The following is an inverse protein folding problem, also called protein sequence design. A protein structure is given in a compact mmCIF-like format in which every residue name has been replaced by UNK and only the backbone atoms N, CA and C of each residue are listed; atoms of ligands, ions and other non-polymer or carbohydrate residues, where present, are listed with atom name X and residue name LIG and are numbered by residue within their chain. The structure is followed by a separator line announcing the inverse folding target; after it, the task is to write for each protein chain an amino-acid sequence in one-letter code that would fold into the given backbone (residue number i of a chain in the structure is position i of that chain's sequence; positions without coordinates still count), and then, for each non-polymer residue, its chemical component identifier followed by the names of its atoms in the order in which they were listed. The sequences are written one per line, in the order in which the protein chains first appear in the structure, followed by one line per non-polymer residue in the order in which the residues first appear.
data_IF_226015861692
#
_entry.id   IF_226015861692
#
_cell.length_a   1.000
_cell.length_b   1.000
_cell.length_c   1.000
_cell.angle_alpha   90.00
_cell.angle_beta   90.00
_cell.angle_gamma   90.00
#
_symmetry.space_group_name_H-M   'P 1'
#
loop_
_entity.id
_entity.type
_entity.pdbx_description
1 polymer ?
#
# COMPACT_ATOMS: atom_id res chain seq x y z
N UNK A 1 9.23 5.11 -10.46
CA UNK A 1 8.87 6.12 -11.32
C UNK A 1 8.39 5.92 -12.36
N UNK A 2 8.91 4.96 -13.25
CA UNK A 2 7.57 4.73 -15.01
C UNK A 2 6.20 4.11 -14.28
N UNK A 3 6.10 3.58 -13.60
CA UNK A 3 4.65 2.87 -13.01
C UNK A 3 3.84 3.83 -12.85
N UNK A 4 4.30 5.13 -11.72
CA UNK A 4 3.05 6.28 -11.43
C UNK A 4 3.17 7.27 -12.91
N UNK A 5 3.78 7.40 -13.37
CA UNK A 5 3.76 7.27 -14.76
C UNK A 5 2.39 7.33 -15.97
N UNK A 6 3.00 5.89 -15.99
CA UNK A 6 1.74 4.73 -16.66
C UNK A 6 0.11 4.86 -16.32
N UNK A 7 0.10 5.41 -14.98
CA UNK A 7 -0.96 5.00 -14.21
C UNK A 7 -1.99 6.46 -14.38
N UNK A 8 -0.78 7.66 -14.33
CA UNK A 8 -1.93 8.84 -14.67
C UNK A 8 -2.21 9.54 -16.44
N UNK A 9 -1.43 8.61 -17.15
CA UNK A 9 -1.33 8.77 -18.59
C UNK A 9 -2.93 7.75 -18.58
N UNK A 10 -3.05 6.87 -18.17
CA UNK A 10 -4.29 5.86 -18.37
C UNK A 10 -5.88 6.57 -17.60
N UNK A 11 -5.24 7.21 -16.77
CA UNK A 11 -6.29 8.41 -15.75
C UNK A 11 -6.91 9.57 -16.50
N UNK A 12 -5.82 10.30 -17.41
CA UNK A 12 -6.14 10.38 -18.14
C UNK A 12 -6.82 10.42 -19.11
N UNK A 13 -6.45 9.44 -19.81
CA UNK A 13 -7.03 8.98 -21.45
C UNK A 13 -8.73 8.36 -20.62
N UNK A 14 -8.92 8.09 -19.58
CA UNK A 14 -10.19 7.73 -19.29
C UNK A 14 -11.41 8.33 -18.46
N UNK A 15 -10.32 10.26 -18.17
CA UNK A 15 -11.20 11.02 -18.13
C UNK A 15 -11.79 11.73 -19.43
N UNK A 16 -10.79 12.17 -20.17
CA UNK A 16 -11.32 12.70 -21.52
C UNK A 16 -11.89 11.74 -22.64
N UNK A 17 -11.33 10.21 -22.47
CA UNK A 17 -13.19 9.37 -22.97
C UNK A 17 -14.39 9.61 -22.39
N UNK A 18 -14.57 9.89 -20.89
CA UNK A 18 -15.88 9.82 -20.34
C UNK A 18 -16.84 11.21 -20.50
N UNK A 19 -16.22 12.22 -21.24
CA UNK A 19 -16.85 13.40 -21.84
C UNK A 19 -17.21 13.01 -23.33
N UNK A 20 -18.00 14.00 -23.70
CA UNK A 20 -18.34 14.24 -25.76
C UNK A 20 -17.52 15.04 -26.05
N UNK A 21 -17.24 16.05 -25.00
CA UNK A 21 -16.56 17.14 -25.66
C UNK A 21 -15.11 17.40 -24.78
N UNK A 22 -14.39 17.64 -25.46
CA UNK A 22 -13.28 18.69 -24.69
C UNK A 22 -13.48 19.62 -23.62
N UNK A 23 -14.27 20.90 -24.00
CA UNK A 23 -14.37 21.93 -23.00
C UNK A 23 -15.72 21.08 -22.04
N UNK A 24 -16.10 20.05 -21.83
CA UNK A 24 -16.91 19.11 -20.55
C UNK A 24 -15.88 18.91 -19.60
N UNK A 25 -14.87 17.68 -20.74
CA UNK A 25 -13.80 17.19 -19.94
C UNK A 25 -12.51 18.48 -18.84
N UNK A 26 -12.51 20.06 -19.68
CA UNK A 26 -11.86 20.93 -18.89
C UNK A 26 -13.02 21.67 -17.63
N UNK A 27 -13.75 21.84 -17.78
CA UNK A 27 -14.77 22.18 -17.00
C UNK A 27 -14.99 21.42 -15.68
N UNK A 28 -14.84 19.88 -15.58
CA UNK A 28 -14.62 19.40 -15.26
C UNK A 28 -13.54 18.63 -14.98
N UNK A 29 -12.26 18.87 -14.28
CA UNK A 29 -11.13 18.51 -14.09
C UNK A 29 -10.70 17.47 -13.38
N UNK A 30 -9.73 17.06 -13.57
CA UNK A 30 -9.41 15.33 -13.07
C UNK A 30 -9.25 15.90 -10.95
N UNK A 31 -9.40 15.36 -10.32
CA UNK A 31 -9.56 15.65 -8.75
C UNK A 31 -8.21 15.95 -8.05
N UNK A 32 -6.84 15.54 -8.38
CA UNK A 32 -5.71 15.90 -8.59
C UNK A 32 -5.67 17.16 -8.99
N UNK A 33 -6.03 17.57 -10.46
CA UNK A 33 -5.65 18.99 -10.74
C UNK A 33 -6.71 19.89 -9.95
N UNK A 34 -7.27 19.70 -9.76
CA UNK A 34 -8.50 20.44 -8.93
C UNK A 34 -8.07 20.86 -7.44
N UNK A 35 -7.42 19.91 -6.69
CA UNK A 35 -6.68 20.05 -5.53
C UNK A 35 -5.77 21.06 -5.42
N UNK A 36 -4.52 20.62 -6.63
CA UNK A 36 -3.19 21.48 -6.80
C UNK A 36 -3.73 22.75 -7.33
N UNK A 37 -4.93 23.44 -8.47
CA UNK A 37 -5.43 24.98 -8.15
C UNK A 37 -5.64 25.09 -6.51
N UNK A 38 -6.37 24.89 -5.93
CA UNK A 38 -6.83 25.18 -4.46
C UNK A 38 -5.42 25.18 -3.73
N UNK A 39 -4.43 24.25 -3.60
CA UNK A 39 -3.32 24.06 -2.99
C UNK A 39 -2.31 25.76 -3.65
N UNK A 40 -2.66 26.47 -5.01
CA UNK A 40 -1.90 27.44 -5.36
C UNK A 40 -2.63 28.97 -5.25
N UNK A 41 -3.95 28.66 -5.17
CA UNK A 41 -4.57 29.78 -5.00
C UNK A 41 -4.19 30.66 -3.60
N UNK A 42 -3.64 31.97 -4.12
CA UNK A 42 -2.98 33.26 -2.96
C UNK A 42 -4.29 33.09 -1.58
N UNK A 43 -3.67 33.12 -0.34
CA UNK A 43 -4.11 33.76 0.54
C UNK A 43 -4.81 34.65 0.86
N UNK A 44 -5.64 35.37 0.55
CA UNK A 44 -6.56 36.96 0.85
C UNK A 44 -5.70 37.25 2.20
N UNK A 45 -5.33 38.58 2.00
CA UNK A 45 -4.66 39.24 3.38
C UNK A 45 -5.09 38.56 4.43
N UNK A 46 -4.80 38.12 5.49
CA UNK A 46 -5.32 37.75 6.33
C UNK A 46 -6.02 36.16 7.32
N UNK A 47 -5.76 35.70 5.76
CA UNK A 47 -6.46 34.13 5.79
C UNK A 47 -5.24 33.46 6.44
N UNK A 48 -5.69 31.84 6.24
CA UNK A 48 -5.12 30.42 6.63
C UNK A 48 -4.85 29.85 5.07
N UNK A 49 -4.04 29.82 4.16
CA UNK A 49 -3.94 28.93 3.96
C UNK A 49 -4.85 27.39 4.13
N UNK A 50 -5.68 27.06 3.19
CA UNK A 50 -6.22 25.57 2.99
C UNK A 50 -5.04 24.87 3.42
N UNK A 51 -5.29 23.49 4.51
CA UNK A 51 -4.51 22.92 5.13
C UNK A 51 -5.01 21.63 4.05
N UNK A 52 -3.48 20.77 3.79
CA UNK A 52 -4.05 19.41 2.66
C UNK A 52 -5.20 18.90 3.03
N UNK A 53 -5.35 18.87 4.08
CA UNK A 53 -6.58 17.96 5.04
C UNK A 53 -8.20 18.83 4.60
N UNK A 54 -8.01 19.66 4.25
CA UNK A 54 -8.93 20.27 3.93
C UNK A 54 -9.63 20.89 2.80
N UNK A 55 -8.33 20.54 1.64
CA UNK A 55 -8.61 20.63 0.47
C UNK A 55 -8.76 19.35 -0.19
N UNK A 56 -8.58 18.50 0.43
CA UNK A 56 -8.63 16.59 0.57
C UNK A 56 -10.43 16.59 0.44
N UNK A 57 -10.83 17.29 1.54
CA UNK A 57 -12.33 17.28 2.12
C UNK A 57 -13.23 18.11 1.01
N UNK A 58 -12.79 19.08 0.77
CA UNK A 58 -13.74 20.04 -0.09
C UNK A 58 -13.32 19.16 -1.29
N UNK A 59 -12.65 18.61 -1.62
CA UNK A 59 -12.28 17.47 -3.21
C UNK A 59 -13.02 16.55 -3.45
N UNK A 60 -12.81 15.89 -2.30
CA UNK A 60 -12.99 13.95 -2.55
C UNK A 60 -14.08 13.83 -1.56
N UNK A 61 -14.63 14.65 -0.57
CA UNK A 61 -15.79 14.67 0.19
C UNK A 61 -15.35 14.12 1.34
N UNK A 62 -15.72 14.22 2.51
CA UNK A 62 -16.04 13.81 4.06
C UNK A 62 -15.63 12.15 4.47
N UNK A 63 -16.24 11.41 3.11
CA UNK A 63 -16.50 10.36 3.18
C UNK A 63 -15.02 9.16 2.67
N UNK A 64 -14.57 10.44 1.77
CA UNK A 64 -13.37 9.21 0.12
C UNK A 64 -12.30 8.45 1.94
N UNK A 65 -12.14 7.58 1.66
CA UNK A 65 -10.90 6.62 2.63
C UNK A 65 -10.10 6.77 2.06
N UNK A 66 -9.42 7.92 1.35
CA UNK A 66 -8.50 8.78 0.58
C UNK A 66 -7.58 9.57 2.45
N UNK A 67 -8.12 10.13 3.03
CA UNK A 67 -7.42 10.43 4.05
C UNK A 67 -7.39 9.21 5.58
N UNK A 68 -7.96 8.17 5.56
CA UNK A 68 -8.19 7.43 6.20
C UNK A 68 -6.30 7.14 6.23
N UNK A 69 -5.71 6.75 4.73
CA UNK A 69 -4.49 5.92 4.43
C UNK A 69 -3.21 6.97 4.35
N UNK A 70 -3.25 8.29 4.51
CA UNK A 70 -1.93 8.84 5.00
C UNK A 70 -1.85 9.16 5.84
N UNK A 71 -1.91 8.41 6.83
CA UNK A 71 -1.45 8.73 7.89
C UNK A 71 -1.70 9.86 8.91
N UNK A 72 -3.17 10.67 8.97
CA UNK A 72 -3.29 11.20 9.71
C UNK A 72 -4.25 10.83 10.79
N UNK A 73 -4.11 9.82 11.07
CA UNK A 73 -4.88 8.91 11.70
C UNK A 73 -3.95 8.43 13.09
N UNK A 74 -4.32 8.36 14.10
CA UNK A 74 -3.15 7.76 15.17
C UNK A 74 -2.60 6.70 14.83
N UNK A 75 -1.25 7.03 15.09
CA UNK A 75 -0.21 5.77 14.37
C UNK A 75 -0.57 4.61 15.11
N UNK A 76 -0.47 3.81 14.66
CA UNK A 76 -1.36 2.26 15.33
C UNK A 76 0.42 2.06 15.98
N UNK A 77 0.09 0.74 16.93
CA UNK A 77 1.22 0.49 17.69
C UNK A 77 2.18 0.28 16.81
N UNK A 78 3.23 -0.23 16.78
CA UNK A 78 4.17 -0.60 16.18
C UNK A 78 4.44 -2.19 16.17
N UNK A 79 4.08 -2.87 15.11
CA UNK A 79 4.02 -4.25 15.10
C UNK A 79 4.67 -5.29 15.16
N UNK A 80 5.97 -4.70 16.15
CA UNK A 80 7.09 -5.55 16.57
C UNK A 80 6.92 -6.57 17.63
N UNK A 81 5.21 -6.81 17.67
CA UNK A 81 4.64 -8.23 18.14
C UNK A 81 5.34 -8.94 17.21
N UNK A 82 6.48 -9.80 17.64
CA UNK A 82 6.88 -11.33 16.91
C UNK A 82 5.84 -11.94 17.13
N UNK A 83 5.10 -12.29 16.10
CA UNK A 83 3.94 -13.05 16.36
C UNK A 83 4.66 -15.04 17.06
N UNK A 84 4.15 -15.10 17.99
CA UNK A 84 4.48 -16.22 19.16
C UNK A 84 4.03 -17.17 18.30
N UNK A 85 2.75 -17.37 17.25
CA UNK A 85 2.74 -18.15 16.34
C UNK A 85 3.34 -18.20 15.17
N UNK A 86 3.94 -19.66 15.27
CA UNK A 86 4.35 -19.95 13.86
C UNK A 86 3.82 -19.90 12.20
N UNK A 87 4.33 -19.72 11.53
CA UNK A 87 3.47 -20.21 10.05
C UNK A 87 3.24 -21.64 9.87
N UNK A 88 2.10 -22.32 9.43
CA UNK A 88 2.11 -23.27 9.23
C UNK A 88 3.25 -23.90 8.52
N UNK A 89 3.86 -23.05 7.47
CA UNK A 89 4.72 -23.09 6.67
C UNK A 89 6.18 -23.49 7.36
N UNK A 90 6.41 -22.39 8.51
CA UNK A 90 7.84 -22.73 9.50
C UNK A 90 7.65 -24.58 10.30
N UNK A 91 6.34 -24.73 10.16
CA UNK A 91 5.91 -26.24 10.91
C UNK A 91 6.45 -27.18 10.30
N UNK A 92 5.89 -27.10 8.79
CA UNK A 92 6.06 -28.20 8.19
C UNK A 92 7.57 -27.85 7.99
N UNK A 93 7.87 -27.10 7.54
CA UNK A 93 9.98 -27.24 7.67
C UNK A 93 10.77 -27.92 8.74
N UNK A 94 10.19 -27.27 10.02
CA UNK A 94 10.41 -27.97 11.26
C UNK A 94 10.48 -29.43 11.32
N UNK A 95 9.35 -30.33 10.80
CA UNK A 95 9.02 -31.49 10.78
C UNK A 95 9.93 -32.20 9.60
N UNK A 96 9.87 -31.38 8.55
CA UNK A 96 11.08 -32.00 7.37
C UNK A 96 12.41 -32.24 8.14
N UNK A 97 12.87 -31.27 8.94
CA UNK A 97 14.31 -31.20 9.26
C UNK A 97 14.20 -32.04 10.43
N UNK A 98 13.47 -32.34 11.38
CA UNK A 98 13.25 -33.32 11.67
C UNK A 98 13.01 -34.85 11.60
N UNK A 99 12.66 -34.90 10.84
CA UNK A 99 12.73 -36.31 9.90
C UNK A 99 13.70 -36.53 9.22
N UNK A 100 14.07 -35.58 8.51
CA UNK A 100 15.58 -35.74 8.06
C UNK A 100 16.97 -36.42 9.21
N UNK A 101 16.76 -36.02 10.36
CA UNK A 101 17.76 -35.99 11.33
C UNK A 101 17.82 -37.29 11.95
N UNK A 102 16.27 -37.78 12.11
CA UNK A 102 16.14 -39.38 12.18
C UNK A 102 16.76 -40.23 11.43
N UNK A 103 16.10 -40.03 10.00
CA UNK A 103 16.71 -40.98 8.85
C UNK A 103 18.12 -41.30 9.32
N UNK A 104 19.01 -39.88 9.12
CA UNK A 104 20.60 -39.56 9.12
C UNK A 104 21.21 -40.45 10.60
N UNK A 105 20.98 -40.65 11.44
CA UNK A 105 20.84 -41.20 12.36
C UNK A 105 20.91 -42.70 12.59
N UNK A 106 19.51 -42.99 12.00
CA UNK A 106 19.63 -44.60 11.32
C UNK A 106 20.22 -44.85 10.39
N UNK A 107 20.90 -43.86 9.47
CA UNK A 107 21.93 -44.88 8.32
C UNK A 107 23.48 -44.87 8.97
N UNK A 108 23.73 -43.94 10.15
CA UNK A 108 25.11 -43.71 10.73
C UNK A 108 24.98 -45.21 11.38
N UNK A 109 24.04 -45.53 12.24
CA UNK A 109 23.81 -46.81 13.21
C UNK A 109 23.78 -47.96 12.07
N UNK A 110 23.44 -48.08 10.99
CA UNK A 110 23.05 -49.06 10.29
C UNK A 110 24.93 -49.36 9.78
N UNK A 111 25.54 -48.04 9.31
CA UNK A 111 26.87 -47.82 8.68
C UNK A 111 27.90 -48.39 9.70
N UNK A 112 27.82 -48.24 11.18
CA UNK A 112 28.61 -48.45 12.24
C UNK A 112 28.47 -50.09 12.25
N UNK A 113 27.09 -51.04 12.27
CA UNK A 113 26.95 -51.99 12.49
C UNK A 113 27.27 -52.83 11.26
N UNK A 114 27.32 -52.66 10.42
CA UNK A 114 28.41 -53.20 9.14
C UNK A 114 29.51 -53.26 9.22
N UNK A 115 30.10 -52.04 9.67
CA UNK A 115 31.55 -52.44 9.93
C UNK A 115 32.42 -52.79 11.04
N UNK A 116 31.39 -53.08 12.17
CA UNK A 116 31.67 -54.10 13.18
C UNK A 116 32.14 -55.08 13.01
#
# INVERSE_FOLDING_TARGET
MAARYRDHRNKCHKHFKKYPTIALAKQNPYKHERMLELQKQPVSEGGQALKEAEICVQVLGSRSGYIKGLGHGPRPPSSSSKSTHKSHREIELENELKATRELLQSQETRIQHQQS
#
